data_IF_527784088905
#
_entry.id   IF_527784088905
#
_cell.length_a   1.000
_cell.length_b   1.000
_cell.length_c   1.000
_cell.angle_alpha   90.00
_cell.angle_beta   90.00
_cell.angle_gamma   90.00
#
_symmetry.space_group_name_H-M   'P 1'
#
loop_
_entity.id
_entity.type
_entity.pdbx_description
1 polymer ?
#
# COMPACT_ATOMS: atom_id res chain seq x y z
N UNK A 1 -12.86 3.22 -38.66
CA UNK A 1 -11.78 4.51 -37.80
C UNK A 1 -10.81 4.82 -37.99
N UNK A 2 -10.97 6.28 -38.08
CA UNK A 2 -10.14 7.20 -38.55
C UNK A 2 -8.75 6.94 -37.36
N UNK A 3 -7.25 7.66 -38.05
CA UNK A 3 -6.39 7.45 -37.43
C UNK A 3 -6.68 8.37 -35.90
N UNK A 4 -7.16 9.47 -36.29
CA UNK A 4 -8.25 10.44 -35.68
C UNK A 4 -8.58 10.25 -34.22
N UNK A 5 -9.51 8.89 -34.20
CA UNK A 5 -10.18 8.12 -33.59
C UNK A 5 -9.17 7.67 -32.57
N UNK A 6 -8.34 6.99 -33.26
CA UNK A 6 -7.47 5.73 -32.75
C UNK A 6 -6.40 6.45 -31.93
N UNK A 7 -5.83 7.58 -32.35
CA UNK A 7 -5.10 8.17 -31.46
C UNK A 7 -5.62 9.12 -29.92
N UNK A 8 -7.11 9.50 -30.24
CA UNK A 8 -7.51 9.62 -29.11
C UNK A 8 -8.23 8.80 -27.79
N UNK A 9 -8.41 7.61 -28.79
CA UNK A 9 -8.41 6.18 -28.12
C UNK A 9 -7.25 6.02 -27.00
N UNK A 10 -6.44 5.98 -27.48
CA UNK A 10 -4.91 5.78 -27.03
C UNK A 10 -4.15 6.65 -26.07
N UNK A 11 -4.35 8.06 -26.23
CA UNK A 11 -4.72 8.91 -25.12
C UNK A 11 -5.29 8.33 -23.95
N UNK A 12 -6.99 8.11 -24.26
CA UNK A 12 -7.19 8.17 -22.93
C UNK A 12 -6.85 6.73 -22.23
N UNK A 13 -6.43 6.14 -23.24
CA UNK A 13 -6.46 4.53 -22.14
C UNK A 13 -5.21 4.67 -21.89
N UNK A 14 -4.22 5.70 -22.14
CA UNK A 14 -2.81 5.61 -21.29
C UNK A 14 -3.13 6.65 -20.04
N UNK A 15 -4.11 7.74 -20.03
CA UNK A 15 -4.17 8.28 -18.61
C UNK A 15 -4.89 7.41 -17.68
N UNK A 16 -5.76 6.70 -18.25
CA UNK A 16 -6.71 5.34 -17.57
C UNK A 16 -5.98 5.07 -16.81
N UNK A 17 -4.68 3.91 -17.68
CA UNK A 17 -3.81 3.57 -17.07
C UNK A 17 -2.76 3.58 -16.49
N UNK A 18 -2.07 5.11 -16.21
CA UNK A 18 -1.63 5.93 -15.54
C UNK A 18 -2.40 6.15 -13.96
N UNK A 19 -3.60 6.39 -14.31
CA UNK A 19 -4.76 6.40 -13.01
C UNK A 19 -4.50 5.53 -12.29
N UNK A 20 -4.93 4.25 -13.01
CA UNK A 20 -5.18 2.54 -12.77
C UNK A 20 -3.32 2.22 -12.00
N UNK A 21 -2.60 2.62 -12.32
CA UNK A 21 -1.37 2.18 -11.68
C UNK A 21 -1.11 3.34 -10.97
N UNK A 22 -1.78 4.34 -10.58
CA UNK A 22 -1.40 5.01 -9.33
C UNK A 22 -2.54 4.75 -8.31
N UNK A 23 -3.48 4.05 -8.19
CA UNK A 23 -4.71 3.57 -7.83
C UNK A 23 -4.40 1.95 -7.35
N UNK A 24 -3.77 1.42 -8.34
CA UNK A 24 -3.07 -0.26 -7.96
C UNK A 24 -2.19 -0.09 -6.54
N UNK A 25 -1.12 0.84 -6.79
CA UNK A 25 -0.32 1.33 -5.84
C UNK A 25 -1.16 2.04 -4.80
N UNK A 26 -2.00 0.96 -3.96
CA UNK A 26 -2.88 1.09 -2.56
C UNK A 26 -1.53 0.35 -1.77
N UNK A 27 -0.03 1.05 -1.28
CA UNK A 27 0.68 1.22 -0.89
C UNK A 27 0.50 0.48 0.20
N UNK A 28 1.49 0.09 0.63
CA UNK A 28 1.60 -0.78 2.13
C UNK A 28 1.29 0.70 3.50
N UNK A 29 0.15 0.31 4.14
CA UNK A 29 0.06 1.44 5.07
C UNK A 29 -0.14 0.86 6.18
N UNK A 30 -0.51 1.71 7.33
CA UNK A 30 -0.44 1.28 8.62
C UNK A 30 -1.39 2.04 9.19
N UNK A 31 -2.46 1.13 10.73
CA UNK A 31 -3.23 2.19 11.32
C UNK A 31 -2.96 1.05 12.49
N UNK A 32 -3.60 1.60 13.40
CA UNK A 32 -3.98 1.44 15.35
C UNK A 32 -5.53 0.84 14.82
N UNK A 33 -5.72 -0.29 15.77
CA UNK A 33 -6.91 -0.97 15.45
C UNK A 33 -7.64 -0.21 16.51
N UNK A 34 -9.35 -0.73 16.73
CA UNK A 34 -9.86 -0.17 17.92
C UNK A 34 -9.69 -1.21 19.45
N UNK A 35 -8.65 -1.72 19.11
CA UNK A 35 -8.35 -2.93 19.77
C UNK A 35 -6.99 -2.63 20.58
N UNK A 36 -5.99 -1.49 20.04
CA UNK A 36 -4.91 -1.31 20.02
C UNK A 36 -3.94 -1.63 19.34
N UNK A 37 -4.24 -2.85 18.46
CA UNK A 37 -2.98 -3.01 17.82
C UNK A 37 -3.14 -2.39 16.40
N UNK A 38 -1.56 -2.70 16.09
CA UNK A 38 -0.91 -2.32 14.67
C UNK A 38 -0.96 -3.23 13.66
N UNK A 39 -1.94 -2.63 12.44
CA UNK A 39 -2.28 -3.35 11.41
C UNK A 39 -1.23 -2.50 10.16
N UNK A 40 -0.46 -3.68 9.54
CA UNK A 40 -0.44 -3.25 7.86
C UNK A 40 -0.92 -4.10 6.85
N UNK A 41 -1.47 -2.83 6.22
CA UNK A 41 -1.90 -3.24 5.03
C UNK A 41 -1.53 -3.42 3.68
N UNK A 42 -2.11 -4.12 2.63
CA UNK A 42 -1.33 -3.87 1.44
C UNK A 42 -0.63 -5.19 1.29
N UNK A 43 -0.27 -6.15 1.63
CA UNK A 43 0.24 -7.30 1.62
C UNK A 43 -0.23 -8.47 1.62
N UNK A 44 -1.41 -8.48 1.38
CA UNK A 44 -2.20 -9.95 0.78
C UNK A 44 -3.15 -10.01 2.30
N UNK A 45 -3.96 -11.18 1.64
CA UNK A 45 -4.88 -11.76 3.24
C UNK A 45 -4.00 -12.64 3.85
N UNK A 46 -4.50 -13.19 5.16
CA UNK A 46 -4.01 -13.78 6.35
C UNK A 46 -4.16 -15.06 5.50
N UNK A 47 -3.58 -16.59 5.72
CA UNK A 47 -2.07 -16.05 6.33
C UNK A 47 -1.36 -15.71 5.44
N UNK A 48 -0.38 -14.79 5.79
CA UNK A 48 0.09 -13.97 4.28
C UNK A 48 1.69 -14.61 4.26
N UNK A 49 2.08 -15.46 2.78
CA UNK A 49 3.37 -15.72 2.50
C UNK A 49 4.00 -14.54 1.43
N UNK A 50 4.84 -14.51 1.77
CA UNK A 50 5.40 -13.09 1.15
C UNK A 50 6.94 -13.58 0.06
N UNK A 51 6.79 -13.00 -1.25
CA UNK A 51 8.14 -13.51 -1.66
C UNK A 51 9.53 -12.05 -0.84
N UNK A 52 10.61 -12.86 -1.40
CA UNK A 52 11.80 -11.96 -0.56
C UNK A 52 12.00 -10.54 -0.77
N UNK A 53 11.27 -10.13 -2.65
CA UNK A 53 10.94 -9.15 -2.80
C UNK A 53 10.07 -7.95 -1.57
N UNK A 54 9.00 -8.77 -1.67
CA UNK A 54 7.75 -8.34 -0.72
C UNK A 54 8.48 -8.13 0.61
N UNK A 55 9.23 -8.89 0.84
CA UNK A 55 10.24 -8.41 2.59
C UNK A 55 10.82 -7.52 2.22
N UNK A 56 12.06 -7.35 1.56
CA UNK A 56 12.55 -6.49 1.63
C UNK A 56 11.90 -4.70 1.60
N UNK A 57 10.89 -5.04 1.10
CA UNK A 57 10.20 -3.98 1.00
C UNK A 57 9.31 -3.47 2.22
N UNK A 58 8.85 -4.43 2.99
CA UNK A 58 8.16 -4.43 4.34
C UNK A 58 9.66 -3.60 5.12
N UNK A 59 10.95 -4.36 5.00
CA UNK A 59 12.29 -4.00 6.19
C UNK A 59 12.70 -2.27 5.79
N UNK A 60 12.73 -2.00 4.43
CA UNK A 60 12.82 -0.95 3.94
C UNK A 60 11.92 0.30 4.39
N UNK A 61 10.81 -0.12 5.41
CA UNK A 61 9.92 0.88 5.77
C UNK A 61 10.18 0.34 7.70
N UNK A 62 11.42 -0.06 7.60
CA UNK A 62 11.29 -0.36 9.48
C UNK A 62 11.22 0.49 10.27
N UNK A 63 12.06 2.03 9.76
CA UNK A 63 12.12 3.23 10.65
C UNK A 63 10.83 3.80 10.53
N UNK A 64 9.96 4.32 9.41
CA UNK A 64 8.36 4.51 9.42
C UNK A 64 7.63 3.86 9.65
N UNK A 65 8.01 2.40 10.96
CA UNK A 65 6.94 1.82 11.31
C UNK A 65 7.27 2.15 12.74
N UNK A 66 8.86 2.51 13.22
CA UNK A 66 9.19 2.80 14.08
C UNK A 66 8.35 3.95 14.49
N UNK A 67 8.36 5.04 13.36
CA UNK A 67 7.88 6.00 14.03
C UNK A 67 6.74 6.10 14.29
N UNK A 68 6.13 5.61 13.26
CA UNK A 68 4.57 5.40 13.73
C UNK A 68 3.97 4.68 14.65
N UNK A 69 4.48 4.02 15.52
CA UNK A 69 4.62 3.47 16.96
C UNK A 69 4.69 4.12 17.96
N UNK A 70 5.66 5.22 17.65
CA UNK A 70 5.97 6.27 19.00
C UNK A 70 5.19 7.21 18.33
N UNK A 71 4.51 7.49 17.50
CA UNK A 71 3.80 8.55 17.12
C UNK A 71 2.15 8.10 17.97
N UNK A 72 1.95 6.86 18.39
CA UNK A 72 0.44 6.41 18.60
C UNK A 72 1.03 5.56 19.61
N UNK A 73 2.07 5.61 20.16
CA UNK A 73 1.90 5.14 21.71
C UNK A 73 1.21 4.96 22.45
N UNK A 74 0.45 6.04 22.56
CA UNK A 74 -0.90 6.08 23.47
C UNK A 74 -1.88 5.06 22.98
N UNK A 75 -2.07 5.11 21.74
CA UNK A 75 -2.99 4.45 21.48
C UNK A 75 -3.17 2.77 21.61
N UNK A 76 -1.56 2.24 21.43
CA UNK A 76 -1.19 1.19 20.89
C UNK A 76 -0.94 0.27 22.46
N UNK A 77 -1.64 -1.16 22.51
CA UNK A 77 -1.79 -1.73 24.07
C UNK A 77 -0.45 -2.64 24.08
N UNK A 78 0.41 -2.83 24.90
CA UNK A 78 1.58 -3.66 25.27
C UNK A 78 0.57 -5.19 25.27
N UNK A 79 0.94 -5.89 24.73
CA UNK A 79 0.22 -7.42 25.31
C UNK A 79 1.10 -7.87 25.73
N UNK A 80 1.15 -8.61 26.94
CA UNK A 80 2.04 -9.34 28.00
C UNK A 80 1.46 -11.00 28.18
#
# INVERSE_FOLDING_TARGET
>A
MSEETLMAELQKLKAENESLKKAGSRGISLKVSQKGALSLYGMGRFPVTLYKEQWLKILDMADAIRTFIADNDAQLKAKE
#
